data_IF_982753253735
#
_entry.id   IF_982753253735
#
_cell.length_a   1.000
_cell.length_b   1.000
_cell.length_c   1.000
_cell.angle_alpha   90.00
_cell.angle_beta   90.00
_cell.angle_gamma   90.00
#
_symmetry.space_group_name_H-M   'P 1'
#
loop_
_entity.id
_entity.type
_entity.pdbx_description
1 polymer ?
#
# COMPACT_ATOMS: atom_id res chain seq x y z
N UNK A 1 6.89 -7.39 20.43
CA UNK A 1 6.26 -8.83 19.35
C UNK A 1 5.62 -8.12 17.92
N UNK A 2 6.33 -8.66 17.11
CA UNK A 2 5.69 -8.02 15.79
C UNK A 2 4.98 -8.80 14.84
N UNK A 3 4.09 -8.87 14.07
CA UNK A 3 3.49 -9.03 13.12
C UNK A 3 3.58 -9.08 11.50
N UNK A 4 4.18 -10.22 11.25
CA UNK A 4 4.45 -9.88 9.53
C UNK A 4 3.19 -10.66 8.94
N UNK A 5 2.25 -10.30 8.13
CA UNK A 5 1.39 -10.46 7.17
C UNK A 5 1.55 -10.31 5.89
N UNK A 6 1.34 -12.18 5.18
CA UNK A 6 1.57 -12.19 3.42
C UNK A 6 -0.13 -12.58 3.35
N UNK A 7 -0.28 -11.03 2.28
CA UNK A 7 -1.87 -11.23 2.07
C UNK A 7 -1.65 -12.01 0.47
N UNK A 8 -2.59 -13.40 0.83
CA UNK A 8 -3.04 -14.28 -0.87
C UNK A 8 -4.35 -14.61 -0.23
N UNK A 9 -4.59 -15.99 -1.52
CA UNK A 9 -6.11 -16.23 -1.38
C UNK A 9 -5.77 -17.81 -0.88
N UNK A 10 -6.45 -18.56 -0.31
CA UNK A 10 -5.94 -20.10 -0.46
C UNK A 10 -6.59 -20.84 -1.21
N UNK A 11 -5.52 -22.22 -1.24
CA UNK A 11 -6.24 -22.95 -2.01
C UNK A 11 -5.66 -23.44 -3.24
N UNK A 12 -5.39 -24.40 -3.88
CA UNK A 12 -4.31 -24.68 -4.99
C UNK A 12 -4.80 -24.33 -6.39
N UNK A 13 -5.64 -23.50 -6.63
CA UNK A 13 -6.15 -22.68 -7.74
C UNK A 13 -5.68 -21.39 -7.71
N UNK A 14 -5.51 -21.08 -6.64
CA UNK A 14 -4.47 -19.38 -6.59
C UNK A 14 -2.85 -20.00 -6.29
N UNK A 15 -2.46 -21.07 -6.23
CA UNK A 15 -1.09 -20.77 -5.80
C UNK A 15 -0.19 -20.31 -7.14
N UNK A 16 0.73 -19.77 -6.80
CA UNK A 16 1.52 -19.41 -7.60
C UNK A 16 1.31 -17.85 -8.80
N UNK A 17 -0.28 -17.44 -8.20
CA UNK A 17 -1.18 -16.16 -9.10
C UNK A 17 -0.22 -15.17 -8.43
N UNK A 18 -0.43 -14.21 -9.48
CA UNK A 18 -0.18 -12.93 -8.93
C UNK A 18 -0.78 -11.94 -7.45
N UNK A 19 -1.75 -12.68 -7.12
CA UNK A 19 -2.55 -12.23 -5.93
C UNK A 19 -1.89 -12.77 -4.39
N UNK A 20 -1.12 -13.82 -4.92
CA UNK A 20 -0.74 -14.49 -3.96
C UNK A 20 0.96 -13.96 -3.81
N UNK A 21 1.26 -12.70 -4.46
CA UNK A 21 2.95 -12.62 -4.10
C UNK A 21 2.98 -12.54 -2.14
N UNK A 22 2.13 -11.94 -1.40
CA UNK A 22 2.39 -11.59 0.06
C UNK A 22 2.86 -13.21 0.50
N UNK A 23 1.85 -14.36 0.19
CA UNK A 23 1.90 -15.27 0.47
C UNK A 23 3.42 -16.30 0.11
N UNK A 24 4.12 -15.62 -1.50
CA UNK A 24 5.28 -15.87 -1.63
C UNK A 24 6.56 -15.96 -0.96
N UNK A 25 6.21 -14.44 -0.34
CA UNK A 25 7.10 -13.71 0.40
C UNK A 25 7.35 -14.11 2.04
N UNK A 26 6.20 -14.27 2.64
CA UNK A 26 6.14 -15.61 3.57
C UNK A 26 6.69 -16.51 3.67
N UNK A 27 6.63 -17.14 2.28
CA UNK A 27 7.06 -18.74 2.23
C UNK A 27 8.65 -18.32 2.64
N UNK A 28 8.87 -17.17 1.71
CA UNK A 28 10.16 -17.03 1.11
C UNK A 28 10.76 -16.46 2.47
N UNK A 29 10.28 -15.96 3.74
CA UNK A 29 10.66 -15.41 5.06
C UNK A 29 11.04 -16.86 5.47
N UNK A 30 9.83 -17.66 5.83
CA UNK A 30 9.62 -19.14 6.60
C UNK A 30 11.61 -20.12 6.13
N UNK A 31 11.32 -20.26 4.50
CA UNK A 31 12.67 -20.66 3.69
C UNK A 31 14.27 -19.69 4.78
N UNK A 32 14.08 -18.67 4.98
CA UNK A 32 15.13 -17.81 4.85
C UNK A 32 15.42 -18.09 7.09
N UNK A 33 14.53 -18.41 7.58
CA UNK A 33 14.55 -18.40 8.88
C UNK A 33 14.20 -20.02 9.41
N UNK A 34 14.45 -20.70 8.60
CA UNK A 34 14.13 -21.91 8.70
C UNK A 34 13.01 -22.67 10.04
N UNK A 35 11.92 -21.47 9.17
CA UNK A 35 10.58 -22.00 10.33
C UNK A 35 9.66 -22.65 9.19
N UNK A 36 8.20 -23.06 9.87
CA UNK A 36 7.59 -23.83 9.02
C UNK A 36 5.87 -22.95 9.62
N UNK A 37 5.44 -22.38 8.78
CA UNK A 37 3.86 -21.39 8.82
C UNK A 37 3.03 -23.10 8.83
N UNK A 38 2.54 -23.29 9.61
CA UNK A 38 2.00 -24.62 9.70
C UNK A 38 0.45 -24.81 10.97
N UNK A 39 0.72 -23.87 12.18
CA UNK A 39 -0.25 -23.60 13.09
C UNK A 39 -1.51 -23.32 12.52
N UNK A 40 -2.32 -24.06 12.70
CA UNK A 40 -4.00 -22.71 11.93
C UNK A 40 -4.43 -22.13 13.56
N UNK A 41 -4.90 -21.57 13.14
CA UNK A 41 -5.72 -20.17 13.66
C UNK A 41 -5.83 -19.00 13.32
N UNK A 42 -6.92 -18.23 13.77
CA UNK A 42 -7.00 -16.93 13.15
C UNK A 42 -7.75 -17.12 11.68
N UNK A 43 -8.22 -18.16 11.50
CA UNK A 43 -8.57 -18.21 10.10
C UNK A 43 -7.52 -17.99 9.35
N UNK A 44 -6.19 -18.72 9.49
CA UNK A 44 -5.14 -18.84 8.79
C UNK A 44 -3.90 -19.90 9.00
N UNK A 45 -3.18 -19.98 8.32
CA UNK A 45 -1.77 -20.70 9.17
C UNK A 45 -1.07 -19.35 9.83
N UNK A 46 -0.27 -19.68 10.76
CA UNK A 46 0.83 -18.66 11.37
C UNK A 46 1.58 -19.55 12.16
N UNK A 47 3.01 -19.16 12.14
CA UNK A 47 4.08 -19.21 13.35
C UNK A 47 4.44 -18.43 14.26
N UNK A 48 4.93 -18.34 15.44
CA UNK A 48 5.09 -17.61 16.61
C UNK A 48 6.73 -18.41 16.38
N UNK A 49 7.71 -17.66 16.38
CA UNK A 49 8.96 -17.58 16.54
C UNK A 49 9.89 -16.48 17.10
N UNK A 50 11.12 -16.84 17.52
CA UNK A 50 12.11 -15.76 17.43
C UNK A 50 13.26 -15.59 16.95
N UNK A 51 13.10 -14.26 15.85
CA UNK A 51 14.23 -13.85 14.69
C UNK A 51 14.85 -12.76 15.57
N UNK A 52 15.95 -12.80 15.23
CA UNK A 52 17.10 -11.80 15.72
C UNK A 52 17.03 -11.44 17.25
N UNK A 53 16.25 -12.28 17.79
CA UNK A 53 16.07 -12.11 19.75
C UNK A 53 14.40 -11.15 20.05
N UNK A 54 13.77 -10.47 18.16
CA UNK A 54 12.69 -10.29 18.20
C UNK A 54 11.40 -11.45 17.91
N UNK A 55 10.62 -11.61 19.17
CA UNK A 55 9.08 -12.43 18.55
C UNK A 55 8.67 -11.88 18.00
N UNK A 56 7.84 -13.17 16.69
CA UNK A 56 7.66 -12.35 15.48
C UNK A 56 6.43 -13.64 15.34
N UNK A 57 5.37 -13.16 14.43
CA UNK A 57 4.33 -14.41 14.28
C UNK A 57 4.25 -13.73 12.42
N UNK A 58 4.24 -14.77 12.29
CA UNK A 58 4.38 -14.64 10.60
C UNK A 58 2.69 -15.31 10.43
N UNK A 59 1.69 -14.76 9.70
CA UNK A 59 0.52 -15.16 9.44
C UNK A 59 0.19 -14.85 7.64
N UNK A 60 -0.48 -16.58 7.35
CA UNK A 60 -0.77 -16.18 5.70
C UNK A 60 -2.78 -15.98 6.41
N UNK A 61 -3.45 -15.11 6.22
CA UNK A 61 -4.43 -15.15 6.13
C UNK A 61 -5.04 -16.56 5.16
N UNK A 62 -5.96 -17.70 5.32
CA UNK A 62 -6.70 -18.21 4.95
C UNK A 62 -8.37 -18.20 4.57
N UNK A 63 -8.85 -16.72 4.69
CA UNK A 63 -9.88 -15.73 4.25
C UNK A 63 -9.77 -16.21 2.60
N UNK A 64 -11.38 -16.06 2.46
CA UNK A 64 -10.57 -14.87 0.68
C UNK A 64 -9.99 -13.55 0.94
N UNK A 65 -9.30 -12.93 -0.06
CA UNK A 65 -8.38 -11.88 -0.15
C UNK A 65 -9.21 -10.74 0.38
N UNK A 66 -10.46 -10.22 0.30
CA UNK A 66 -11.59 -9.46 0.67
C UNK A 66 -11.92 -9.72 2.60
N UNK A 67 -11.63 -10.92 3.12
CA UNK A 67 -11.93 -10.80 4.54
C UNK A 67 -10.48 -10.84 5.31
N UNK A 68 -9.34 -10.68 4.49
CA UNK A 68 -8.26 -10.85 5.32
C UNK A 68 -7.69 -10.50 6.44
N UNK A 69 -8.97 -9.41 6.69
CA UNK A 69 -8.76 -8.57 8.03
C UNK A 69 -9.49 -9.02 9.09
N UNK A 70 -10.18 -9.97 9.43
CA UNK A 70 -10.73 -10.70 9.65
C UNK A 70 -9.75 -11.61 10.75
N UNK A 71 -8.38 -12.33 9.70
CA UNK A 71 -7.60 -13.03 10.21
C UNK A 71 -6.29 -11.94 10.90
N UNK A 72 -6.28 -11.26 10.31
CA UNK A 72 -5.18 -10.40 10.42
C UNK A 72 -5.65 -9.38 12.14
N UNK A 73 -7.00 -9.06 12.60
CA UNK A 73 -7.58 -8.40 13.74
C UNK A 73 -7.51 -9.80 14.72
N UNK A 74 -8.13 -11.11 14.65
CA UNK A 74 -8.04 -11.75 15.54
C UNK A 74 -6.34 -12.55 15.99
N UNK A 75 -5.80 -12.22 15.32
CA UNK A 75 -3.98 -12.57 15.68
C UNK A 75 -3.76 -11.23 16.25
N UNK A 76 -4.25 -9.98 15.92
CA UNK A 76 -3.73 -9.13 17.14
C UNK A 76 -4.66 -9.38 18.49
N UNK A 77 -5.67 -9.33 18.30
CA UNK A 77 -6.32 -9.19 19.93
C UNK A 77 -5.87 -10.69 20.70
N UNK A 78 -5.47 -11.92 19.86
CA UNK A 78 -4.82 -13.04 20.80
C UNK A 78 -3.36 -12.75 21.36
N UNK A 79 -2.45 -11.99 20.53
CA UNK A 79 -1.50 -11.72 20.78
C UNK A 79 -0.86 -10.52 21.74
N UNK A 80 -2.02 -9.18 21.75
CA UNK A 80 -1.98 -8.05 21.66
C UNK A 80 -0.52 -7.14 21.42
N UNK A 81 -1.20 -7.46 20.13
CA UNK A 81 -0.07 -6.56 19.33
C UNK A 81 -1.03 -5.65 18.86
N UNK A 82 0.31 -3.86 18.68
CA UNK A 82 -0.24 -2.75 18.23
C UNK A 82 -0.45 -2.87 17.05
N UNK A 83 -0.94 -1.98 16.35
CA UNK A 83 -1.04 -1.37 15.07
C UNK A 83 0.15 -1.43 14.19
N UNK A 84 1.03 -0.54 15.31
CA UNK A 84 2.66 -0.03 14.64
C UNK A 84 3.54 -1.03 14.66
N UNK A 85 3.43 -2.17 15.21
CA UNK A 85 3.55 -3.43 15.46
C UNK A 85 3.50 -4.73 14.04
N UNK A 86 2.80 -4.06 13.20
CA UNK A 86 2.35 -5.22 11.87
C UNK A 86 3.03 -4.30 10.33
N UNK A 87 3.82 -5.50 9.61
CA UNK A 87 4.19 -5.51 8.43
C UNK A 87 2.86 -6.18 7.45
N UNK A 88 2.55 -5.42 6.54
CA UNK A 88 1.65 -6.20 5.87
C UNK A 88 2.60 -6.13 4.14
N UNK A 89 2.48 -7.55 3.64
CA UNK A 89 3.19 -7.75 2.42
C UNK A 89 2.06 -8.27 1.51
N UNK A 90 2.02 -7.60 0.48
CA UNK A 90 0.66 -7.97 -0.97
C UNK A 90 1.10 -7.52 -2.12
N UNK A 91 0.58 -7.63 -3.02
CA UNK A 91 0.80 -7.31 -4.71
C UNK A 91 0.36 -5.82 -4.87
N UNK A 92 0.94 -5.18 -5.95
CA UNK A 92 0.71 -3.85 -6.21
C UNK A 92 0.42 -3.68 -7.77
N UNK A 93 -0.14 -3.37 -8.41
CA UNK A 93 -0.25 -3.45 -10.29
C UNK A 93 0.60 -2.18 -10.39
N UNK A 94 0.56 -1.32 -9.58
CA UNK A 94 1.24 0.21 -10.20
C UNK A 94 2.99 -0.39 -10.05
N UNK A 95 3.22 -0.67 -9.51
CA UNK A 95 4.88 -1.27 -9.30
C UNK A 95 5.26 -2.52 -10.42
N UNK A 96 6.23 -1.87 -11.23
CA UNK A 96 6.73 -3.47 -11.88
C UNK A 96 6.70 -4.41 -11.50
N UNK A 97 6.73 -5.49 -12.08
CA UNK A 97 7.66 -6.70 -11.91
C UNK A 97 9.17 -6.68 -11.69
N UNK A 98 10.00 -7.77 -10.42
CA UNK A 98 10.96 -7.15 -10.27
C UNK A 98 11.09 -6.11 -9.12
N UNK A 99 10.11 -5.20 -8.94
CA UNK A 99 10.54 -3.95 -7.80
C UNK A 99 9.53 -4.64 -6.41
N UNK A 100 9.95 -3.52 -5.60
CA UNK A 100 9.22 -3.50 -4.46
C UNK A 100 8.71 -2.05 -4.09
N UNK A 101 7.93 -2.01 -3.19
CA UNK A 101 7.87 -0.45 -2.84
C UNK A 101 7.51 -0.30 -1.32
N UNK A 102 8.22 0.37 0.04
CA UNK A 102 7.93 -0.06 1.12
C UNK A 102 7.09 1.47 1.79
N UNK A 103 6.38 1.32 2.64
CA UNK A 103 5.38 2.63 3.42
C UNK A 103 5.26 2.07 4.12
N UNK A 104 5.14 3.96 5.00
CA UNK A 104 4.54 3.42 6.62
C UNK A 104 3.41 3.40 6.47
N UNK A 105 2.32 3.90 5.41
CA UNK A 105 1.03 4.46 5.45
C UNK A 105 0.26 4.46 4.06
N UNK A 106 -0.50 4.71 4.13
CA UNK A 106 -1.61 5.30 3.47
C UNK A 106 -3.25 4.17 2.64
N UNK A 107 -3.63 5.10 1.75
CA UNK A 107 -5.12 3.83 1.53
C UNK A 107 -4.43 2.70 0.66
N UNK A 108 -5.90 1.78 0.72
CA UNK A 108 -5.63 0.58 0.30
C UNK A 108 -5.32 0.55 -1.35
N UNK A 109 -5.19 1.72 -2.06
CA UNK A 109 -4.75 1.21 -3.73
C UNK A 109 -5.62 0.84 -4.15
N UNK A 110 -6.60 0.37 -4.28
CA UNK A 110 -8.15 -0.77 -4.92
C UNK A 110 -7.47 -1.82 -4.52
N UNK A 111 -6.87 -2.61 -3.58
CA UNK A 111 -6.61 -4.07 -3.10
C UNK A 111 -7.42 -4.16 -1.97
N UNK A 112 -8.08 -5.51 -2.21
CA UNK A 112 -9.36 -5.82 -1.03
C UNK A 112 -8.48 -6.06 -0.15
N UNK A 113 -7.69 -6.97 -0.16
CA UNK A 113 -7.31 -7.38 1.24
C UNK A 113 -6.15 -6.16 2.23
N UNK A 114 -6.01 -5.09 1.46
CA UNK A 114 -5.70 -4.04 2.26
C UNK A 114 -6.38 -3.28 2.27
N UNK A 115 -7.92 -3.25 1.77
CA UNK A 115 -9.04 -2.58 1.92
C UNK A 115 -9.56 -3.23 3.45
N UNK A 116 -9.67 -4.89 3.77
CA UNK A 116 -9.91 -5.49 4.55
C UNK A 116 -8.93 -5.25 6.22
N UNK A 117 -8.03 -5.33 6.21
CA UNK A 117 -6.74 -5.24 6.91
C UNK A 117 -6.72 -3.97 7.55
N UNK A 118 -6.89 -3.06 6.56
CA UNK A 118 -7.39 -1.33 7.07
C UNK A 118 -8.43 -0.86 7.86
N UNK A 119 -9.42 -1.68 7.52
CA UNK A 119 -11.02 -1.44 7.88
C UNK A 119 -10.71 -2.45 9.51
N UNK A 120 -10.23 -3.36 9.46
CA UNK A 120 -10.29 -4.30 10.76
C UNK A 120 -9.11 -4.02 11.94
N UNK A 121 -8.50 -3.13 11.33
CA UNK A 121 -7.17 -3.01 12.27
C UNK A 121 -7.30 -1.12 12.83
N UNK A 122 -8.68 -0.48 12.09
CA UNK A 122 -8.92 0.58 12.51
C UNK A 122 -7.87 1.68 11.73
N UNK A 123 -7.54 1.65 10.98
CA UNK A 123 -6.88 3.07 10.65
C UNK A 123 -5.42 2.59 9.77
N UNK A 124 -4.82 3.58 9.16
CA UNK A 124 -3.52 2.68 8.19
C UNK A 124 -2.25 3.03 8.45
N UNK A 125 -1.68 3.56 9.76
CA UNK A 125 -0.25 3.87 10.15
C UNK A 125 0.02 2.41 10.61
N UNK A 126 0.43 1.82 9.04
CA UNK A 126 1.41 0.19 9.70
C UNK A 126 2.05 0.24 8.40
N UNK A 127 3.25 -0.61 8.49
CA UNK A 127 4.25 -0.90 7.41
C UNK A 127 4.00 -1.68 7.01
N UNK A 128 4.25 -1.55 5.68
CA UNK A 128 3.54 -2.55 4.40
C UNK A 128 5.03 -2.57 3.27
N UNK A 129 4.99 -3.56 2.59
CA UNK A 129 5.97 -3.82 1.29
C UNK A 129 4.85 -4.24 0.02
N UNK A 130 5.03 -3.83 -0.44
CA UNK A 130 4.34 -3.63 -2.34
C UNK A 130 5.21 -4.37 -2.70
N UNK A 131 4.88 -5.47 -3.67
CA UNK A 131 5.43 -6.46 -4.64
C UNK A 131 4.68 -6.04 -5.63
N UNK A 132 5.59 -5.71 -6.56
CA UNK A 132 5.43 -5.28 -8.19
C UNK A 132 4.72 -6.72 -8.87
N UNK A 133 3.74 -6.51 -9.33
CA UNK A 133 3.30 -7.52 -10.04
C UNK A 133 2.83 -6.94 -11.78
N UNK A 134 3.08 -5.76 -11.81
CA UNK A 134 2.67 -4.76 -13.05
C UNK A 134 1.06 -5.00 -13.29
N UNK A 135 0.87 -4.51 -14.27
CA UNK A 135 -0.48 -4.50 -14.86
C UNK A 135 -0.44 -4.34 -16.15
N UNK A 136 -1.36 -5.01 -17.34
CA UNK A 136 -1.86 -5.03 -18.47
C UNK A 136 -3.06 -4.68 -18.51
N UNK A 137 -2.92 -3.47 -19.07
CA UNK A 137 -4.34 -2.71 -19.81
C UNK A 137 -5.40 -3.42 -20.32
N UNK A 138 -5.35 -4.23 -21.00
CA UNK A 138 -6.02 -5.22 -21.83
C UNK A 138 -6.88 -6.24 -20.85
N UNK A 139 -6.23 -6.45 -20.15
CA UNK A 139 -7.29 -7.55 -19.34
C UNK A 139 -7.50 -6.73 -17.71
N UNK A 140 -8.90 -7.35 -17.32
CA UNK A 140 -9.35 -6.66 -16.17
C UNK A 140 -8.25 -6.97 -15.10
N UNK A 141 -8.72 -6.24 -13.99
CA UNK A 141 -7.79 -6.30 -12.42
C UNK A 141 -8.23 -7.39 -12.09
N UNK A 142 -9.27 -7.75 -11.90
CA UNK A 142 -9.93 -8.90 -10.96
C UNK A 142 -9.16 -9.95 -11.97
N UNK A 143 -9.39 -10.11 -13.44
CA UNK A 143 -8.71 -11.57 -13.66
C UNK A 143 -7.34 -11.81 -13.67
N UNK A 144 -6.52 -10.64 -14.38
CA UNK A 144 -5.15 -10.70 -14.15
C UNK A 144 -4.55 -10.72 -12.68
N UNK A 145 -4.85 -10.68 -11.66
CA UNK A 145 -4.51 -10.42 -10.34
C UNK A 145 -4.64 -12.18 -10.09
N UNK A 146 -5.63 -12.89 -11.15
CA UNK A 146 -5.70 -14.39 -10.54
C UNK A 146 -4.75 -14.97 -11.78
N UNK A 147 -4.10 -14.68 -12.42
CA UNK A 147 -3.59 -15.39 -13.51
C UNK A 147 -1.96 -15.42 -13.05
N UNK A 148 -1.24 -16.59 -13.10
CA UNK A 148 0.07 -16.87 -12.78
C UNK A 148 0.81 -16.26 -13.73
N UNK A 149 1.99 -15.72 -12.89
CA UNK A 149 3.43 -15.18 -13.20
C UNK A 149 3.68 -15.21 -15.23
N UNK A 150 3.99 -15.10 -15.66
CA UNK A 150 4.53 -15.41 -17.02
C UNK A 150 6.27 -16.15 -17.16
N UNK A 151 6.79 -17.13 -17.98
CA UNK A 151 8.31 -17.59 -17.81
C UNK A 151 9.30 -16.49 -17.53
N UNK A 152 9.08 -15.56 -18.46
CA UNK A 152 10.07 -14.38 -18.40
C UNK A 152 9.84 -13.63 -17.35
N UNK A 153 8.54 -13.43 -16.29
CA UNK A 153 8.49 -12.61 -15.12
C UNK A 153 9.14 -13.38 -13.92
N UNK A 154 8.99 -14.99 -14.42
CA UNK A 154 9.10 -15.55 -12.75
C UNK A 154 10.88 -14.67 -12.22
N UNK A 155 11.90 -15.15 -13.47
CA UNK A 155 12.85 -14.66 -12.80
C UNK A 155 12.89 -12.94 -11.80
N UNK A 156 12.25 -11.91 -12.19
CA UNK A 156 11.93 -10.97 -11.70
C UNK A 156 11.22 -11.00 -10.70
N UNK A 157 10.28 -12.20 -10.40
CA UNK A 157 9.12 -11.89 -9.45
C UNK A 157 10.37 -12.64 -8.61
N UNK A 158 10.93 -13.49 -8.87
CA UNK A 158 11.71 -14.45 -7.55
C UNK A 158 13.11 -13.26 -6.85
N UNK A 159 13.49 -12.40 -7.62
CA UNK A 159 14.23 -11.29 -6.81
C UNK A 159 13.21 -10.39 -6.41
N UNK A 160 12.09 -9.96 -6.41
CA UNK A 160 11.50 -9.20 -6.03
C UNK A 160 10.95 -9.93 -4.58
N UNK A 161 10.72 -11.02 -4.71
CA UNK A 161 10.22 -11.98 -3.23
C UNK A 161 11.29 -12.08 -2.60
N UNK A 162 12.90 -12.17 -2.92
CA UNK A 162 13.85 -12.87 -2.07
C UNK A 162 14.44 -10.88 -1.62
N UNK A 163 14.04 -10.00 -2.33
CA UNK A 163 14.36 -8.61 -1.65
C UNK A 163 13.25 -7.73 -0.63
N UNK A 164 11.95 -8.40 -0.76
CA UNK A 164 10.68 -8.05 0.02
C UNK A 164 11.00 -8.92 1.49
N UNK A 165 11.69 -10.39 1.61
CA UNK A 165 11.58 -10.91 2.45
C UNK A 165 13.04 -10.57 3.19
N UNK A 166 14.17 -10.07 2.46
CA UNK A 166 15.03 -9.52 3.41
C UNK A 166 14.77 -8.25 3.86
N UNK A 167 13.84 -6.93 2.86
CA UNK A 167 13.59 -6.15 3.55
C UNK A 167 12.23 -6.18 5.27
N UNK A 168 11.86 -6.96 4.76
CA UNK A 168 11.11 -7.70 5.89
C UNK A 168 11.51 -7.88 7.34
N UNK A 169 12.67 -9.14 7.18
CA UNK A 169 13.79 -9.55 8.57
C UNK A 169 14.94 -8.38 8.47
N UNK A 170 15.01 -7.00 7.74
CA UNK A 170 15.80 -5.85 8.25
C UNK A 170 15.42 -4.94 8.95
N UNK A 171 13.76 -5.16 8.79
CA UNK A 171 12.92 -4.48 9.43
C UNK A 171 12.61 -5.05 10.77
N UNK A 172 13.26 -6.03 11.36
CA UNK A 172 13.44 -6.73 12.65
C UNK A 172 14.23 -5.71 13.47
N UNK A 173 15.72 -5.19 13.13
CA UNK A 173 16.78 -4.63 13.63
C UNK A 173 16.48 -3.25 13.56
N UNK A 174 16.20 -2.84 12.27
CA UNK A 174 16.07 -1.27 11.83
C UNK A 174 14.96 -0.67 12.17
N UNK A 175 14.95 0.57 11.88
CA UNK A 175 13.82 1.08 11.89
C UNK A 175 12.86 1.25 10.67
N UNK A 176 11.62 1.35 10.52
CA UNK A 176 11.17 1.03 8.96
C UNK A 176 11.56 2.20 8.12
N UNK A 177 12.05 3.20 8.36
CA UNK A 177 12.61 4.65 7.40
C UNK A 177 14.09 3.86 7.13
N UNK A 178 14.69 3.81 8.10
CA UNK A 178 15.95 3.27 7.56
C UNK A 178 16.08 1.68 6.41
N UNK A 179 14.88 0.88 6.58
CA UNK A 179 14.64 -0.06 5.53
C UNK A 179 14.32 0.61 4.43
N UNK A 180 12.97 1.34 4.18
CA UNK A 180 12.69 1.97 3.31
C UNK A 180 14.06 2.75 2.41
N UNK A 181 14.84 3.49 3.49
CA UNK A 181 16.22 3.94 2.67
C UNK A 181 16.78 2.97 1.89
N UNK A 182 17.04 1.52 2.28
CA UNK A 182 17.99 0.90 1.78
C UNK A 182 17.41 -0.26 0.45
N UNK A 183 15.56 -0.81 0.51
CA UNK A 183 15.06 -1.18 -0.22
C UNK A 183 13.98 -0.50 -1.05
N UNK A 184 13.83 0.93 -0.67
CA UNK A 184 13.34 1.01 -1.90
C UNK A 184 14.12 1.75 -2.66
N UNK A 185 13.97 1.55 -3.98
CA UNK A 185 14.82 1.90 -5.43
C UNK A 185 15.29 3.44 -5.09
N UNK A 186 16.61 3.63 -5.55
CA UNK A 186 16.86 5.07 -5.56
C UNK A 186 16.25 5.79 -7.00
N UNK A 187 15.62 7.01 -6.76
CA UNK A 187 15.12 7.58 -8.59
C UNK A 187 16.25 7.50 -9.19
N UNK A 188 16.11 6.75 -10.26
CA UNK A 188 17.05 7.21 -11.42
C UNK A 188 17.13 8.50 -11.67
N UNK A 189 18.10 8.86 -11.40
CA UNK A 189 18.65 10.73 -11.42
C UNK A 189 18.03 10.41 -12.95
N UNK A 190 16.76 11.34 -13.58
CA UNK A 190 16.42 11.50 -15.07
C UNK A 190 17.98 12.15 -15.74
N UNK A 191 18.11 11.16 -16.94
CA UNK A 191 19.19 11.94 -18.03
C UNK A 191 18.88 13.53 -18.41
N UNK A 192 18.86 14.33 -18.85
CA UNK A 192 18.50 16.02 -18.77
C UNK A 192 17.74 15.23 -20.27
N UNK A 193 16.99 15.50 -20.45
CA UNK A 193 16.01 15.60 -22.10
C UNK A 193 16.54 16.18 -22.88
N UNK A 194 17.96 15.92 -23.94
CA UNK A 194 18.51 16.72 -24.71
C UNK A 194 17.27 17.78 -25.56
N UNK A 195 17.72 19.05 -24.87
CA UNK A 195 16.74 20.19 -25.71
C UNK A 195 16.22 19.85 -27.49
N UNK A 196 14.65 19.55 -27.19
CA UNK A 196 14.27 19.69 -28.83
C UNK A 196 13.99 21.04 -29.13
N UNK A 197 15.10 21.33 -30.05
CA UNK A 197 15.13 22.83 -31.03
C UNK A 197 13.65 22.37 -31.35
N UNK A 198 13.18 23.45 -31.13
CA UNK A 198 11.70 24.18 -31.57
C UNK A 198 12.46 24.67 -32.86
N UNK A 199 12.73 24.06 -34.19
CA UNK A 199 12.86 24.99 -35.05
C UNK A 199 11.08 24.67 -36.23
N UNK A 200 10.29 25.78 -35.56
CA UNK A 200 9.00 25.95 -36.57
C UNK A 200 9.27 26.75 -37.72
N UNK A 201 9.23 25.63 -38.95
CA UNK A 201 9.05 25.89 -40.15
C UNK A 201 7.93 26.29 -40.10
N UNK A 202 7.86 27.70 -40.29
CA UNK A 202 7.26 28.71 -41.03
C UNK A 202 6.91 28.41 -42.16
N UNK A 203 5.54 28.23 -43.26
CA UNK A 203 5.50 28.07 -44.41
C UNK A 203 4.10 29.31 -44.79
N UNK A 204 5.02 30.47 -45.27
CA UNK A 204 4.19 31.57 -45.89
C UNK A 204 4.42 31.53 -46.91
N UNK A 205 3.17 31.13 -48.00
CA UNK A 205 3.19 32.05 -49.57
C UNK A 205 3.28 33.56 -49.42
N UNK A 206 3.76 34.17 -50.51
CA UNK A 206 3.27 35.50 -50.80
C UNK A 206 3.42 36.61 -49.76
N UNK A 207 4.40 37.74 -49.90
CA UNK A 207 4.46 38.58 -50.75
C UNK A 207 5.57 39.38 -50.88
N UNK A 208 6.20 40.27 -51.76
CA UNK A 208 6.86 41.56 -51.35
C UNK A 208 6.51 42.36 -51.04
N UNK A 209 7.40 42.99 -49.92
CA UNK A 209 7.28 43.90 -49.39
C UNK A 209 8.70 44.81 -48.71
N UNK A 210 10.37 45.12 -49.64
CA UNK A 210 11.07 45.56 -48.66
C UNK A 210 10.87 46.85 -48.12
N UNK A 211 11.06 47.22 -46.53
CA UNK A 211 11.44 48.66 -45.94
C UNK A 211 12.86 48.27 -45.45
N UNK A 212 13.69 49.39 -45.28
CA UNK A 212 14.67 49.65 -44.46
C UNK A 212 14.58 50.89 -43.35
N UNK A 213 14.21 51.34 -42.38
CA UNK A 213 14.74 52.47 -41.81
C UNK A 213 15.83 52.21 -40.84
N UNK A 214 17.05 52.57 -40.48
CA UNK A 214 18.00 52.31 -39.27
C UNK A 214 17.80 53.11 -38.23
N UNK A 215 17.62 53.02 -36.87
CA UNK A 215 18.60 53.57 -36.20
C UNK A 215 18.48 54.06 -34.78
N UNK A 216 19.62 53.48 -34.23
CA UNK A 216 20.32 53.79 -33.01
C UNK A 216 19.49 54.21 -31.72
N UNK A 217 20.17 53.03 -30.31
CA UNK A 217 20.62 53.69 -29.48
C UNK A 217 20.21 52.90 -28.25
N UNK A 218 21.06 51.94 -27.64
CA UNK A 218 21.75 52.03 -26.07
C UNK A 218 22.26 53.16 -25.84
N UNK A 219 22.02 53.40 -24.62
CA UNK A 219 22.66 52.51 -23.31
C UNK A 219 22.18 52.30 -21.93
N UNK A 220 22.21 51.82 -20.84
CA UNK A 220 22.69 51.89 -19.33
C UNK A 220 21.76 52.18 -17.99
N UNK A 221 21.84 51.47 -17.53
CA UNK A 221 22.20 50.96 -16.55
C UNK A 221 21.35 51.97 -15.39
N UNK A 222 21.52 51.73 -13.97
CA UNK A 222 21.74 50.81 -12.48
C UNK A 222 21.04 51.05 -11.53
N UNK A 223 20.83 50.22 -10.69
CA UNK A 223 20.76 50.53 -9.32
C UNK A 223 19.85 51.01 -8.55
N UNK A 224 19.49 50.65 -7.30
CA UNK A 224 19.14 50.90 -6.05
C UNK A 224 18.07 50.85 -5.01
N UNK A 225 18.00 49.94 -4.11
CA UNK A 225 17.27 50.41 -2.76
C UNK A 225 16.29 51.63 -2.61
N UNK A 226 15.61 50.57 -1.66
CA UNK A 226 14.88 51.57 -0.54
C UNK A 226 13.30 50.55 -0.12
N UNK A 227 13.34 49.97 0.91
CA UNK A 227 13.36 50.55 2.69
C UNK A 227 11.74 50.28 2.79
N UNK A 228 11.17 49.86 3.61
CA UNK A 228 10.55 50.27 5.09
C UNK A 228 9.05 50.32 4.22
N UNK A 229 7.96 49.97 4.74
CA UNK A 229 7.14 49.77 6.03
C UNK A 229 6.10 48.75 6.32
N UNK A 230 5.60 48.22 7.47
CA UNK A 230 4.34 47.79 7.16
C UNK A 230 3.35 48.10 7.14
N UNK A 231 1.95 47.65 6.35
CA UNK A 231 0.41 48.26 6.57
C UNK A 231 -0.08 47.30 7.27
N UNK A 232 -1.14 47.38 8.24
CA UNK A 232 -2.00 46.35 9.04
C UNK A 232 -2.85 46.92 7.89
N UNK A 233 -3.76 45.59 7.98
CA UNK A 233 -5.02 45.47 7.46
C UNK A 233 -5.52 44.83 8.20
N UNK A 234 -6.91 44.94 8.79
CA UNK A 234 -7.68 44.12 9.89
C UNK A 234 -8.62 43.72 9.12
N UNK A 235 -9.27 42.37 8.20
CA UNK A 235 -9.79 41.89 7.85
C UNK A 235 -10.00 40.59 8.36
N UNK A 236 -10.15 40.02 9.36
CA UNK A 236 -10.49 38.75 10.01
C UNK A 236 -11.65 38.29 9.68
N UNK A 237 -12.30 37.63 9.01
CA UNK A 237 -13.30 37.26 8.77
C UNK A 237 -13.15 35.32 9.11
N UNK A 238 -13.48 35.03 10.40
CA UNK A 238 -14.10 33.54 11.07
C UNK A 238 -14.99 33.07 9.75
N UNK A 239 -14.56 32.08 9.33
CA UNK A 239 -15.55 30.85 8.60
C UNK A 239 -15.83 29.85 9.67
N UNK A 240 -17.22 29.83 10.45
CA UNK A 240 -17.60 28.99 11.16
C UNK A 240 -18.08 27.44 10.82
N UNK A 241 -17.28 26.30 11.05
CA UNK A 241 -17.09 25.01 11.33
C UNK A 241 -18.88 24.40 11.63
N UNK A 242 -19.74 24.20 10.46
CA UNK A 242 -20.62 23.86 10.58
C UNK A 242 -20.76 22.44 10.27
N UNK A 243 -20.87 21.14 11.40
CA UNK A 243 -21.28 20.23 11.44
C UNK A 243 -22.57 19.55 10.96
N UNK A 244 -22.86 19.19 10.17
CA UNK A 244 -24.19 18.47 9.73
C UNK A 244 -24.17 17.01 10.01
N UNK A 245 -24.42 16.39 11.14
CA UNK A 245 -24.75 15.07 11.12
C UNK A 245 -26.02 14.41 10.53
N UNK A 246 -25.65 13.72 9.35
CA UNK A 246 -26.53 12.97 9.07
C UNK A 246 -26.85 11.22 9.36
N UNK A 247 -27.96 11.29 9.73
CA UNK A 247 -28.49 10.51 10.48
C UNK A 247 -28.76 8.90 9.49
N UNK A 248 -27.44 7.90 9.64
CA UNK A 248 -27.60 6.63 8.85
C UNK A 248 -29.04 5.86 9.57
N UNK A 249 -30.43 5.82 8.84
CA UNK A 249 -31.52 4.67 9.06
C UNK A 249 -30.81 3.18 8.47
N UNK A 250 -30.61 2.36 8.73
CA UNK A 250 -30.65 1.01 8.92
C UNK A 250 -31.95 0.26 8.80
N UNK A 251 -32.47 0.01 7.37
CA UNK A 251 -33.61 -1.04 7.75
C UNK A 251 -33.18 -2.67 7.53
N UNK A 252 -33.56 -3.19 8.85
CA UNK A 252 -33.24 -4.25 9.28
C UNK A 252 -34.52 -5.34 8.41
N UNK A 253 -34.36 -6.25 7.51
CA UNK A 253 -35.29 -7.28 6.89
C UNK A 253 -35.62 -8.37 8.29
N UNK A 254 -36.97 -8.21 7.77
CA UNK A 254 -37.87 -9.46 9.33
C UNK A 254 -37.11 -11.21 8.77
N UNK A 255 -36.52 -11.36 9.88
CA UNK A 255 -36.60 -12.36 10.39
C UNK A 255 -37.14 -12.83 11.60
N UNK A 256 -38.18 -13.86 11.82
CA UNK A 256 -38.78 -14.17 12.98
C UNK A 256 -38.21 -14.89 13.71
N UNK A 257 -37.83 -14.98 14.22
CA UNK A 257 -36.83 -15.78 15.47
C UNK A 257 -37.65 -15.85 16.43
N UNK A 258 -37.55 -17.77 15.91
CA UNK A 258 -38.69 -18.54 16.99
C UNK A 258 -37.86 -18.29 18.63
N UNK A 259 -38.65 -18.00 19.58
CA UNK A 259 -38.05 -17.68 21.12
C UNK A 259 -38.11 -19.15 21.35
N UNK A 260 -37.29 -19.97 21.68
CA UNK A 260 -37.45 -21.17 22.62
C UNK A 260 -37.65 -21.46 24.04
N UNK A 261 -38.78 -21.20 24.52
CA UNK A 261 -39.09 -21.14 26.05
C UNK A 261 -37.99 -22.07 26.72
N UNK A 262 -37.62 -21.76 28.12
CA UNK A 262 -36.37 -22.04 28.94
C UNK A 262 -37.88 -22.49 29.92
N UNK A 263 -38.01 -24.03 29.88
CA UNK A 263 -38.88 -24.36 31.39
C UNK A 263 -37.95 -24.38 31.91
N UNK A 264 -38.52 -23.30 33.44
CA UNK A 264 -37.68 -23.90 34.35
C UNK A 264 -38.06 -24.80 35.76
N UNK A 265 -37.28 -26.05 35.84
CA UNK A 265 -37.35 -26.75 36.15
C UNK A 265 -36.75 -27.13 38.05
N UNK A 266 -37.63 -26.63 38.99
CA UNK A 266 -37.08 -26.76 40.36
C UNK A 266 -36.67 -27.89 40.62
N UNK A 267 -36.18 -28.38 41.74
CA UNK A 267 -35.55 -29.15 42.73
C UNK A 267 -36.53 -29.57 43.42
N UNK A 268 -36.98 -30.89 43.67
CA UNK A 268 -38.04 -31.84 44.34
C UNK A 268 -37.33 -32.85 44.34
N UNK A 269 -36.94 -33.52 46.03
CA UNK A 269 -37.25 -34.22 47.16
C UNK A 269 -37.63 -36.32 46.37
N UNK A 270 -36.59 -36.71 46.50
CA UNK A 270 -36.16 -37.81 47.33
C UNK A 270 -35.23 -38.45 48.03
#
# INVERSE_FOLDING_TARGET
>A
MKLIVGLGNPGVKYENTRHNAGFMVLDRIAQMTDEKISKKKFEGSYVKTKIRGEDVVLLKPETYMNLSGFSVRACMDFFKIDRKDILVIYDDLDTPVGSIRLKTKGSAGGHNGMKSVIGSVLGEDFNRIRVGIGRDPKIKIIDYVLTKFRADEVEDLNKAIDQAAKAALFSLNHTFEQTMNRYNAKPKKAKPKPASDQTQTFKNKEETATYTLAQNAQPTENADQAKTKPVSDPNVTEIPLILSESEISIQLPDETVEIATIATDQPAEK
#
